data_IF_577324861384
#
_entry.id   IF_577324861384
#
_cell.length_a   1.000
_cell.length_b   1.000
_cell.length_c   1.000
_cell.angle_alpha   90.00
_cell.angle_beta   90.00
_cell.angle_gamma   90.00
#
_symmetry.space_group_name_H-M   'P 1'
#
loop_
_entity.id
_entity.type
_entity.pdbx_description
1 polymer ?
#
# COMPACT_ATOMS: atom_id res chain seq x y z
N UNK A 1 -14.93 -3.41 10.40
CA UNK A 1 -14.16 -2.15 9.26
C UNK A 1 -12.87 -1.84 9.50
N UNK A 2 -11.90 -1.39 9.54
CA UNK A 2 -10.96 -0.90 10.45
C UNK A 2 -10.52 0.20 8.80
N UNK A 3 -10.76 1.78 9.44
CA UNK A 3 -9.96 2.42 9.01
C UNK A 3 -8.98 3.43 9.53
N UNK A 4 -8.09 3.20 8.83
CA UNK A 4 -6.26 3.99 9.37
C UNK A 4 -6.03 4.92 8.62
N UNK A 5 -5.78 6.51 9.04
CA UNK A 5 -5.30 7.43 8.31
C UNK A 5 -4.13 8.13 9.19
N UNK A 6 -3.07 8.62 8.69
CA UNK A 6 -2.20 9.61 8.85
C UNK A 6 -1.51 8.79 9.94
N UNK A 7 -1.35 7.38 10.04
CA UNK A 7 -0.48 6.52 10.50
C UNK A 7 0.89 6.98 10.10
N UNK A 8 1.75 7.74 11.14
CA UNK A 8 3.60 7.75 10.09
C UNK A 8 4.23 6.82 10.81
N UNK A 9 3.69 5.92 11.59
CA UNK A 9 4.33 4.96 12.52
C UNK A 9 4.37 3.71 11.75
N UNK A 10 5.75 2.79 10.92
CA UNK A 10 5.36 1.81 10.60
C UNK A 10 5.25 0.59 11.41
N UNK A 11 5.73 0.74 12.57
CA UNK A 11 5.58 0.02 14.00
C UNK A 11 4.35 0.30 14.36
N UNK A 12 3.95 1.26 14.63
CA UNK A 12 2.36 1.19 15.25
C UNK A 12 1.37 0.58 14.39
N UNK A 13 1.76 0.82 13.16
CA UNK A 13 0.37 0.08 12.23
C UNK A 13 0.50 -1.12 12.03
N UNK A 14 1.87 -2.15 12.05
CA UNK A 14 1.81 -3.36 12.21
C UNK A 14 1.81 -3.92 13.56
N UNK A 15 2.08 -3.22 14.56
CA UNK A 15 1.12 -3.78 16.06
C UNK A 15 -0.65 -3.39 15.72
N UNK A 16 -1.11 -2.59 15.34
CA UNK A 16 -2.48 -2.40 15.41
C UNK A 16 -3.24 -3.79 14.48
N UNK A 17 -2.31 -3.73 13.23
CA UNK A 17 -3.02 -5.10 12.56
C UNK A 17 -2.67 -6.53 12.40
N UNK A 18 -1.92 -6.30 13.85
CA UNK A 18 -1.22 -7.69 14.22
C UNK A 18 -2.40 -8.41 15.60
N UNK A 19 -3.20 -7.52 16.19
CA UNK A 19 -3.83 -7.23 17.24
C UNK A 19 -5.31 -7.76 16.83
N UNK A 20 -5.22 -7.37 15.54
CA UNK A 20 -6.73 -7.92 14.82
C UNK A 20 -7.17 -8.88 13.91
N UNK A 21 -6.80 -10.48 14.08
CA UNK A 21 -6.96 -11.26 12.90
C UNK A 21 -8.20 -11.80 12.58
N UNK A 22 -9.14 -11.03 13.04
CA UNK A 22 -10.53 -11.19 12.19
C UNK A 22 -11.25 -10.20 11.99
N UNK A 23 -9.97 -8.89 11.45
CA UNK A 23 -10.55 -8.04 10.40
C UNK A 23 -10.43 -8.82 8.86
N UNK A 24 -11.90 -8.29 8.48
CA UNK A 24 -12.27 -8.73 7.08
C UNK A 24 -12.24 -7.84 6.09
N UNK A 25 -12.22 -6.36 6.64
CA UNK A 25 -12.33 -5.29 5.89
C UNK A 25 -11.08 -3.85 6.57
N UNK A 26 -9.95 -3.34 5.69
CA UNK A 26 -9.14 -2.20 5.50
C UNK A 26 -9.12 -1.62 4.81
N UNK A 27 -9.29 -0.70 5.56
CA UNK A 27 -9.22 0.90 4.75
C UNK A 27 -7.87 1.94 5.30
N UNK A 28 -6.81 1.98 4.49
CA UNK A 28 -5.47 2.53 5.11
C UNK A 28 -5.37 3.79 4.06
N UNK A 29 -4.81 4.75 4.43
CA UNK A 29 -4.61 5.92 4.30
C UNK A 29 -3.62 6.59 4.40
N UNK A 30 -2.53 6.53 4.04
CA UNK A 30 -1.07 6.67 4.75
C UNK A 30 -0.21 7.42 3.81
N UNK A 31 0.39 8.39 4.13
CA UNK A 31 2.17 9.05 3.84
C UNK A 31 3.10 8.44 4.80
N UNK A 32 4.49 8.64 3.96
CA UNK A 32 5.56 8.20 4.46
C UNK A 32 6.11 6.79 5.16
N UNK A 33 5.37 5.92 4.94
CA UNK A 33 5.39 4.42 4.94
C UNK A 33 5.42 3.93 3.74
N UNK A 34 6.72 3.68 3.39
CA UNK A 34 7.28 3.31 2.04
C UNK A 34 7.12 1.65 1.50
N UNK A 35 5.98 1.22 2.30
CA UNK A 35 5.64 -0.74 1.97
C UNK A 35 5.57 -0.72 0.63
N UNK A 36 6.54 -1.90 0.09
CA UNK A 36 6.20 -2.64 -0.96
C UNK A 36 4.95 -3.13 -1.10
N UNK A 37 4.75 -4.26 -2.01
CA UNK A 37 3.45 -5.10 -2.24
C UNK A 37 4.08 -6.19 -1.41
N UNK A 38 5.45 -6.64 -1.30
CA UNK A 38 5.87 -7.66 -0.80
C UNK A 38 5.50 -7.81 0.71
N UNK A 39 6.16 -7.02 1.02
CA UNK A 39 5.36 -6.47 2.54
C UNK A 39 4.34 -6.27 2.84
N UNK A 40 3.16 -5.60 2.51
CA UNK A 40 2.26 -5.82 2.06
C UNK A 40 1.27 -7.31 2.21
N UNK A 41 1.66 -7.84 1.46
CA UNK A 41 1.53 -9.08 1.50
C UNK A 41 1.96 -10.28 2.46
N UNK A 42 2.58 -9.72 2.87
CA UNK A 42 3.23 -10.94 4.63
C UNK A 42 2.52 -10.35 5.53
N UNK A 43 2.24 -9.41 5.80
CA UNK A 43 1.19 -8.44 7.03
C UNK A 43 0.03 -8.92 6.64
N UNK A 44 -0.57 -9.02 5.48
CA UNK A 44 -2.05 -9.27 5.31
C UNK A 44 -2.02 -10.84 5.42
N UNK A 45 -1.57 -11.90 4.63
CA UNK A 45 -0.78 -13.16 5.23
C UNK A 45 -1.33 -13.82 6.64
N UNK A 46 0.05 -12.62 7.28
CA UNK A 46 0.88 -12.87 8.52
C UNK A 46 -0.57 -12.84 9.81
N UNK A 47 -1.08 -11.50 9.61
CA UNK A 47 -1.45 -10.87 10.92
C UNK A 47 -2.98 -10.87 9.83
N UNK A 48 -3.65 -11.03 8.91
CA UNK A 48 -5.22 -11.00 8.53
C UNK A 48 -5.61 -11.57 7.90
N UNK A 49 -5.59 -13.08 7.81
CA UNK A 49 -6.26 -14.37 7.66
C UNK A 49 -7.28 -14.34 6.97
N UNK A 50 -8.48 -13.36 7.65
CA UNK A 50 -10.09 -13.36 7.05
C UNK A 50 -10.01 -11.98 6.17
N UNK A 51 -8.82 -11.36 5.96
CA UNK A 51 -8.76 -10.10 4.56
C UNK A 51 -9.71 -10.28 3.81
N UNK A 52 -10.72 -9.89 3.07
CA UNK A 52 -11.68 -9.72 2.17
C UNK A 52 -11.38 -8.61 1.28
N UNK A 53 -11.32 -7.65 2.26
CA UNK A 53 -11.30 -6.11 1.47
C UNK A 53 -10.21 -5.48 1.69
N UNK A 54 -9.35 -4.60 0.90
CA UNK A 54 -8.11 -4.14 1.50
C UNK A 54 -8.44 -2.78 0.64
N UNK A 55 -8.85 -1.73 0.65
CA UNK A 55 -8.25 -0.59 0.36
C UNK A 55 -7.09 0.35 0.57
N UNK A 56 -5.93 0.33 -0.22
CA UNK A 56 -4.87 1.41 -0.08
C UNK A 56 -4.73 2.19 -0.50
N UNK A 57 -4.28 3.36 -0.03
CA UNK A 57 -3.86 4.58 -0.60
C UNK A 57 -2.43 5.02 0.30
N UNK A 58 -1.75 5.23 -0.53
CA UNK A 58 -0.11 5.50 0.06
C UNK A 58 0.34 6.88 -0.94
N UNK A 59 0.87 7.91 -0.08
CA UNK A 59 1.78 9.01 -0.36
C UNK A 59 3.37 8.45 -0.32
N UNK A 60 4.02 8.59 -1.65
CA UNK A 60 5.25 7.90 -1.19
C UNK A 60 5.97 9.41 -2.04
N UNK A 61 6.84 9.67 -1.32
CA UNK A 61 8.34 10.74 -1.74
C UNK A 61 9.42 10.43 -2.39
N UNK A 62 9.97 10.54 -3.48
CA UNK A 62 10.93 10.41 -3.35
C UNK A 62 11.99 12.00 -3.89
N UNK A 63 12.90 12.08 -2.93
CA UNK A 63 13.89 13.15 -3.04
C UNK A 63 15.32 13.32 -3.96
N UNK A 64 15.32 12.20 -4.67
CA UNK A 64 16.31 12.05 -5.63
C UNK A 64 16.13 11.78 -6.94
N UNK A 65 15.91 12.29 -7.70
CA UNK A 65 16.01 11.78 -9.08
C UNK A 65 16.60 10.90 -9.92
N UNK A 66 17.95 10.53 -9.45
CA UNK A 66 18.55 9.19 -9.92
C UNK A 66 17.74 8.25 -9.63
N UNK A 67 17.35 7.55 -10.60
CA UNK A 67 16.93 6.02 -10.50
C UNK A 67 15.11 5.89 -9.87
N UNK A 68 14.69 7.60 -9.55
CA UNK A 68 13.31 7.29 -9.56
C UNK A 68 12.41 6.66 -10.46
N UNK A 69 12.86 6.35 -11.84
CA UNK A 69 12.44 5.57 -12.56
C UNK A 69 12.32 3.98 -12.09
N UNK A 70 13.31 3.75 -11.55
CA UNK A 70 13.91 2.26 -11.79
C UNK A 70 13.06 1.89 -9.85
N UNK A 71 12.97 2.70 -9.26
CA UNK A 71 12.07 2.74 -7.99
C UNK A 71 10.79 2.26 -8.07
N UNK A 72 10.16 3.10 -9.10
CA UNK A 72 8.99 3.22 -9.18
C UNK A 72 8.63 1.88 -9.97
N UNK A 73 9.15 1.50 -10.98
CA UNK A 73 9.04 -0.21 -11.99
C UNK A 73 9.24 -1.05 -10.43
N UNK A 74 10.28 -1.36 -9.82
CA UNK A 74 10.23 -2.09 -8.78
C UNK A 74 9.06 -1.95 -7.69
N UNK A 75 8.17 -1.04 -7.32
CA UNK A 75 7.41 -0.33 -6.20
C UNK A 75 6.33 -1.17 -7.31
N UNK A 76 6.07 -0.94 -8.66
CA UNK A 76 4.56 -1.48 -9.03
C UNK A 76 4.92 -3.18 -9.58
N UNK A 77 5.98 -3.66 -9.75
CA UNK A 77 6.24 -4.87 -9.88
C UNK A 77 6.16 -5.84 -8.55
N UNK A 78 6.50 -5.22 -7.36
CA UNK A 78 6.11 -5.79 -6.06
C UNK A 78 4.47 -6.54 -5.97
N UNK A 79 3.35 -5.36 -6.66
CA UNK A 79 2.55 -5.86 -6.83
C UNK A 79 1.26 -6.09 -7.90
N UNK A 80 2.57 -6.94 -8.54
CA UNK A 80 2.23 -8.27 -9.52
C UNK A 80 2.18 -9.42 -9.65
N UNK A 81 2.55 -9.78 -8.27
CA UNK A 81 2.98 -10.90 -7.59
C UNK A 81 0.80 -11.62 -8.21
N UNK A 82 1.32 -13.23 -7.86
CA UNK A 82 -0.23 -13.79 -8.02
C UNK A 82 -1.66 -13.94 -6.84
N UNK A 83 -0.45 -13.37 -5.21
CA UNK A 83 -1.55 -12.75 -4.62
C UNK A 83 -2.11 -11.69 -4.33
N UNK A 84 -1.40 -10.60 -5.38
CA UNK A 84 -2.30 -9.30 -5.55
C UNK A 84 -3.56 -9.52 -7.38
N UNK A 85 -2.78 -9.91 -8.23
CA UNK A 85 -3.79 -10.78 -9.01
C UNK A 85 -4.29 -11.47 -9.36
N UNK A 86 -4.22 -12.16 -8.72
CA UNK A 86 -5.07 -14.02 -8.67
C UNK A 86 -5.67 -14.47 -7.16
N UNK A 87 -4.97 -14.05 -6.39
CA UNK A 87 -5.42 -14.67 -5.11
C UNK A 87 -6.87 -13.82 -4.43
N UNK A 88 -6.43 -12.57 -4.88
CA UNK A 88 -7.20 -11.64 -3.92
C UNK A 88 -8.10 -10.24 -5.22
N UNK A 89 -7.13 -10.17 -6.23
CA UNK A 89 -7.77 -9.67 -7.43
C UNK A 89 -7.76 -8.10 -6.84
N UNK A 90 -6.96 -7.81 -6.30
CA UNK A 90 -6.46 -6.42 -5.45
C UNK A 90 -5.76 -5.44 -6.19
N UNK A 91 -6.07 -4.84 -7.64
CA UNK A 91 -5.69 -4.19 -8.47
C UNK A 91 -4.85 -2.91 -8.00
N UNK A 92 -3.57 -2.73 -8.15
CA UNK A 92 -3.36 -1.49 -7.64
C UNK A 92 -2.84 -0.49 -8.85
N UNK A 93 -3.48 0.94 -8.72
CA UNK A 93 -3.08 2.17 -9.67
C UNK A 93 -1.91 2.88 -9.33
N UNK A 94 -1.01 2.95 -9.75
CA UNK A 94 0.36 4.36 -9.53
C UNK A 94 0.27 5.01 -10.37
N UNK A 95 -0.42 6.19 -9.69
CA UNK A 95 0.10 7.91 -10.26
C UNK A 95 1.03 8.44 -9.62
N UNK A 96 1.78 8.55 -11.21
CA UNK A 96 3.33 9.26 -10.23
C UNK A 96 3.11 10.99 -10.87
N UNK A 97 3.51 11.63 -9.91
CA UNK A 97 3.62 13.28 -10.33
C UNK A 97 4.77 14.07 -10.20
N UNK A 98 5.41 14.01 -11.13
CA UNK A 98 6.95 14.59 -11.43
C UNK A 98 7.02 16.56 -11.08
N UNK A 99 7.52 17.09 -10.40
CA UNK A 99 7.41 18.39 -10.63
C UNK A 99 9.40 18.68 -10.63
N UNK A 100 10.27 19.83 -10.38
CA UNK A 100 11.07 19.92 -10.91
C UNK A 100 12.66 19.59 -10.03
N UNK A 101 11.72 18.86 -8.84
CA UNK A 101 12.75 18.83 -7.66
C UNK A 101 12.28 17.41 -7.21
N UNK A 102 11.54 17.17 -6.84
CA UNK A 102 10.74 15.71 -6.17
C UNK A 102 9.24 15.09 -7.35
N UNK A 103 9.57 13.77 -6.95
CA UNK A 103 8.71 12.90 -7.77
C UNK A 103 7.28 12.81 -6.37
N UNK A 104 5.98 12.83 -6.59
CA UNK A 104 5.20 12.44 -5.78
C UNK A 104 4.55 10.81 -6.49
N UNK A 105 4.37 9.80 -5.33
CA UNK A 105 3.48 9.13 -5.82
C UNK A 105 2.29 8.70 -5.26
N UNK A 106 1.39 8.43 -5.67
CA UNK A 106 0.07 8.18 -5.86
C UNK A 106 -0.52 6.82 -5.45
N UNK A 107 -0.04 5.73 -4.96
CA UNK A 107 -0.49 4.41 -5.13
C UNK A 107 -1.79 3.78 -4.52
N UNK A 108 -2.99 3.60 -4.92
CA UNK A 108 -3.51 2.82 -4.35
C UNK A 108 -4.16 1.70 -5.03
N UNK A 109 -5.07 0.93 -4.29
CA UNK A 109 -6.12 -0.06 -5.51
C UNK A 109 -7.30 0.14 -5.68
N UNK A 110 -7.79 -0.56 -6.69
CA UNK A 110 -9.03 -0.40 -7.37
C UNK A 110 -10.44 -1.16 -7.15
N UNK A 111 -11.83 -0.60 -6.90
CA UNK A 111 -11.80 0.50 -7.07
C UNK A 111 -11.39 0.96 -6.11
N UNK A 112 -11.06 2.35 -6.16
CA UNK A 112 -10.72 3.21 -5.01
C UNK A 112 -12.47 4.08 -4.63
N UNK A 113 -13.43 3.77 -3.90
CA UNK A 113 -14.56 4.02 -4.20
C UNK A 113 -14.26 5.48 -2.92
N UNK A 114 -14.45 6.48 -3.75
CA UNK A 114 -14.63 7.85 -2.91
C UNK A 114 -15.94 7.74 -1.88
N UNK A 115 -15.56 7.66 -0.54
CA UNK A 115 -16.46 7.15 0.49
C UNK A 115 -15.78 7.80 1.42
#
# INVERSE_FOLDING_TARGET
MLKLSNVQSSYVLTTILKSLPNLTHLKVNISYIDYDGYRWSRIINDFLPKLKFFHLKMHIHFCDEKNTRERINQLIDSFRTRFWLEKHQWFIRCDCISKDNYTCILLHTLPYTFS
#
